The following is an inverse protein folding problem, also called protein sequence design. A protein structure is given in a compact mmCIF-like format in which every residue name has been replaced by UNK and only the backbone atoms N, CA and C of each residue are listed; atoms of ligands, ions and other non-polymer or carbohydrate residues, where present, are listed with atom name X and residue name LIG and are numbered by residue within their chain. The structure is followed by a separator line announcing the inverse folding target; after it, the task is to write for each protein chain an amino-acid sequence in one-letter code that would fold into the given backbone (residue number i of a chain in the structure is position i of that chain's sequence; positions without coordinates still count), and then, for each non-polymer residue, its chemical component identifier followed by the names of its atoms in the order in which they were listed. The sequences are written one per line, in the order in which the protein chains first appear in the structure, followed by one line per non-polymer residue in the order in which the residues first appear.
data_IF_365478997459
#
_entry.id   IF_365478997459
#
_cell.length_a   1.000
_cell.length_b   1.000
_cell.length_c   1.000
_cell.angle_alpha   90.00
_cell.angle_beta   90.00
_cell.angle_gamma   90.00
#
_symmetry.space_group_name_H-M   'P 1'
#
loop_
_entity.id
_entity.type
_entity.pdbx_description
1 polymer ?
#
# COMPACT_ATOMS: atom_id res chain seq x y z
N UNK A 1 17.55 -24.51 -48.75
CA UNK A 1 17.57 -25.54 -47.77
C UNK A 1 18.56 -24.92 -46.43
N UNK A 2 17.50 -23.87 -46.15
CA UNK A 2 17.99 -23.41 -44.56
C UNK A 2 16.85 -23.58 -43.63
N UNK A 3 17.41 -24.57 -42.74
CA UNK A 3 16.62 -24.68 -41.44
C UNK A 3 16.45 -23.55 -40.86
N UNK A 4 15.53 -22.46 -40.19
CA UNK A 4 15.27 -21.62 -39.07
C UNK A 4 14.90 -22.56 -37.51
N UNK A 5 15.77 -22.51 -37.05
CA UNK A 5 15.23 -23.14 -35.71
C UNK A 5 14.51 -21.70 -34.74
N UNK A 6 13.65 -21.80 -34.86
CA UNK A 6 13.12 -20.86 -33.97
C UNK A 6 13.31 -21.24 -32.43
N UNK A 7 13.82 -20.59 -31.60
CA UNK A 7 14.12 -21.13 -30.15
C UNK A 7 12.62 -20.28 -29.75
N UNK A 8 11.68 -21.19 -29.33
CA UNK A 8 10.70 -21.04 -28.71
C UNK A 8 10.93 -21.28 -26.85
N UNK A 9 10.99 -19.95 -25.99
CA UNK A 9 11.12 -20.42 -24.59
C UNK A 9 10.31 -20.49 -24.02
N UNK A 10 9.73 -21.92 -23.24
CA UNK A 10 9.06 -22.64 -22.47
C UNK A 10 8.71 -21.69 -21.42
N UNK A 11 7.27 -21.68 -21.16
CA UNK A 11 7.00 -21.14 -19.88
C UNK A 11 7.24 -21.11 -18.63
N UNK A 12 7.99 -20.39 -17.62
CA UNK A 12 8.58 -20.92 -16.88
C UNK A 12 7.86 -20.78 -15.50
N UNK A 13 7.31 -22.05 -15.25
CA UNK A 13 6.49 -21.84 -13.74
C UNK A 13 6.67 -21.40 -12.64
N UNK A 14 6.82 -20.20 -12.15
CA UNK A 14 7.64 -19.67 -11.13
C UNK A 14 6.63 -20.35 -9.84
N UNK A 15 7.23 -20.67 -8.87
CA UNK A 15 6.60 -21.27 -7.62
C UNK A 15 6.29 -20.14 -6.95
N UNK A 16 5.14 -20.19 -6.12
CA UNK A 16 4.39 -18.95 -5.48
C UNK A 16 5.29 -19.35 -4.18
N UNK A 17 5.75 -18.45 -3.43
CA UNK A 17 6.60 -18.15 -2.12
C UNK A 17 5.34 -17.91 -1.49
N UNK A 18 5.08 -19.41 -0.57
CA UNK A 18 4.04 -19.39 0.43
C UNK A 18 4.83 -19.14 1.97
N UNK A 19 4.30 -18.02 2.87
CA UNK A 19 5.00 -17.70 3.83
C UNK A 19 4.26 -19.07 4.75
N UNK A 20 5.16 -19.76 5.72
CA UNK A 20 4.46 -20.61 6.96
C UNK A 20 4.13 -19.83 7.59
N UNK A 21 2.62 -20.07 8.20
CA UNK A 21 2.27 -19.33 9.55
C UNK A 21 3.35 -19.39 10.74
N UNK A 22 3.66 -18.91 11.52
CA UNK A 22 4.72 -18.98 12.63
C UNK A 22 3.70 -19.60 13.77
N UNK A 23 4.39 -20.81 13.44
CA UNK A 23 4.14 -22.05 14.64
C UNK A 23 4.62 -21.15 16.20
N UNK A 24 4.05 -20.99 17.40
CA UNK A 24 4.15 -20.63 18.58
C UNK A 24 5.30 -20.80 18.89
N UNK A 25 6.55 -19.89 19.27
CA UNK A 25 7.77 -19.67 19.77
C UNK A 25 7.07 -19.69 21.18
N UNK A 26 7.37 -20.83 22.16
CA UNK A 26 6.93 -21.19 23.58
C UNK A 26 7.83 -20.22 24.12
N UNK A 27 7.63 -19.23 25.27
CA UNK A 27 8.53 -18.66 26.14
C UNK A 27 8.95 -19.80 27.21
N UNK A 28 10.15 -19.71 26.98
CA UNK A 28 11.12 -20.53 28.09
C UNK A 28 11.97 -19.49 29.04
N UNK A 29 11.84 -18.94 30.02
CA UNK A 29 12.43 -17.82 30.78
C UNK A 29 13.61 -17.61 30.96
N UNK A 30 13.87 -16.45 31.53
CA UNK A 30 15.34 -15.98 32.04
C UNK A 30 15.22 -14.49 32.02
N UNK A 31 15.08 -14.38 33.85
CA UNK A 31 14.82 -12.73 34.04
C UNK A 31 16.25 -12.67 34.33
N UNK A 32 17.06 -11.59 34.34
CA UNK A 32 18.86 -10.91 35.03
C UNK A 32 18.26 -9.59 34.48
N UNK A 33 17.54 -9.42 35.62
CA UNK A 33 18.05 -7.56 36.08
C UNK A 33 19.04 -6.81 36.47
N UNK A 34 19.46 -5.68 35.57
CA UNK A 34 20.64 -4.57 35.66
C UNK A 34 20.12 -3.40 36.15
N UNK A 35 20.02 -2.93 37.21
CA UNK A 35 19.40 -1.54 37.29
C UNK A 35 20.77 -0.65 37.00
N UNK A 36 20.39 0.91 37.25
CA UNK A 36 21.40 1.82 37.89
C UNK A 36 21.76 2.89 36.63
N UNK A 37 21.65 4.08 36.42
CA UNK A 37 21.82 5.23 37.32
C UNK A 37 21.01 6.29 36.40
N UNK A 38 20.44 6.83 37.11
CA UNK A 38 20.37 8.53 37.33
C UNK A 38 21.37 9.31 36.88
N UNK A 39 20.72 10.31 36.29
CA UNK A 39 21.69 11.81 36.30
C UNK A 39 20.23 12.71 35.74
N UNK A 40 19.45 13.44 36.75
CA UNK A 40 19.25 14.79 35.94
C UNK A 40 20.09 15.96 35.88
N UNK A 41 19.68 16.60 34.98
CA UNK A 41 19.79 17.94 34.79
C UNK A 41 18.69 18.85 34.31
N UNK A 42 18.49 19.71 35.28
CA UNK A 42 17.54 21.29 35.24
C UNK A 42 18.03 22.16 34.96
N UNK A 43 17.60 23.00 33.91
CA UNK A 43 17.85 24.60 33.75
C UNK A 43 16.82 24.99 33.29
N UNK A 44 15.89 25.81 34.39
CA UNK A 44 16.08 27.06 34.24
C UNK A 44 15.43 28.24 33.61
N UNK A 45 14.21 28.59 33.21
CA UNK A 45 13.97 29.97 32.09
C UNK A 45 14.27 31.07 33.03
N UNK A 46 14.37 32.13 32.25
CA UNK A 46 14.26 33.23 33.80
C UNK A 46 13.00 34.27 32.80
N UNK A 47 12.14 34.77 33.58
CA UNK A 47 11.08 35.32 33.23
C UNK A 47 11.77 37.02 33.55
N UNK A 48 11.20 38.03 32.83
CA UNK A 48 11.47 39.04 33.12
C UNK A 48 10.42 40.38 32.91
N UNK A 49 9.39 41.04 34.17
CA UNK A 49 9.00 41.75 34.01
C UNK A 49 9.71 42.82 33.72
N UNK A 50 8.79 44.15 33.02
CA UNK A 50 8.58 45.19 33.40
C UNK A 50 7.33 46.03 32.92
N UNK A 51 6.47 46.65 33.34
CA UNK A 51 5.65 47.49 33.85
C UNK A 51 5.63 49.00 33.10
N UNK A 52 4.38 49.61 32.91
CA UNK A 52 4.18 50.88 33.35
C UNK A 52 4.15 51.92 32.44
N UNK A 53 2.90 52.70 32.65
CA UNK A 53 2.44 53.87 31.91
C UNK A 53 1.60 54.04 30.89
N UNK A 54 0.62 54.58 32.05
CA UNK A 54 -0.79 55.19 31.70
C UNK A 54 -0.87 56.47 30.87
N UNK A 55 -2.16 56.84 30.13
CA UNK A 55 -2.33 57.95 29.61
C UNK A 55 -3.02 58.16 28.53
N UNK A 56 -4.34 58.22 28.77
CA UNK A 56 -5.93 58.76 28.12
C UNK A 56 -5.68 59.98 28.67
N UNK A 57 -6.30 61.10 27.52
CA UNK A 57 -7.30 60.70 26.66
C UNK A 57 -7.01 62.51 25.42
N UNK A 58 -7.94 61.76 24.44
CA UNK A 58 -8.70 63.28 23.43
C UNK A 58 -9.01 63.50 22.38
N UNK A 59 -9.90 62.71 21.84
CA UNK A 59 -11.03 63.97 20.67
C UNK A 59 -10.37 63.68 19.51
N UNK A 60 -11.65 63.16 18.44
CA UNK A 60 -11.52 64.21 17.40
C UNK A 60 -12.05 63.23 15.86
N UNK A 61 -12.91 62.67 15.60
CA UNK A 61 -13.54 63.04 14.16
C UNK A 61 -12.73 61.83 12.78
N UNK A 62 -13.82 61.83 12.36
CA UNK A 62 -13.96 61.43 10.59
C UNK A 62 -13.66 59.92 10.28
N UNK A 63 -15.24 59.80 9.84
CA UNK A 63 -15.34 57.93 9.02
C UNK A 63 -14.63 58.68 7.61
N UNK A 64 -14.02 57.48 7.21
CA UNK A 64 -14.04 57.64 5.84
C UNK A 64 -14.30 55.68 5.78
N UNK A 65 -14.61 55.85 4.73
CA UNK A 65 -15.31 53.67 4.29
C UNK A 65 -14.07 52.94 3.92
N UNK A 66 -14.82 51.55 5.06
CA UNK A 66 -14.03 50.51 4.90
C UNK A 66 -13.67 50.39 3.39
N UNK A 67 -12.64 50.60 3.02
CA UNK A 67 -12.10 49.77 1.49
C UNK A 67 -12.15 48.23 1.92
N UNK A 68 -13.39 47.29 1.66
CA UNK A 68 -12.85 45.87 1.82
C UNK A 68 -11.95 45.59 0.81
N UNK A 69 -10.83 45.11 1.11
CA UNK A 69 -9.54 44.42 0.55
C UNK A 69 -10.45 42.99 -0.20
N UNK A 70 -10.68 43.03 -1.49
CA UNK A 70 -10.77 42.38 -2.13
C UNK A 70 -10.38 40.81 -2.12
N UNK A 71 -10.08 39.95 -1.81
CA UNK A 71 -9.23 38.83 -1.94
C UNK A 71 -9.35 38.51 -3.47
N UNK A 72 -8.39 38.06 -4.11
CA UNK A 72 -7.61 37.89 -5.21
C UNK A 72 -8.67 37.06 -5.53
N UNK A 73 -9.38 36.82 -6.41
CA UNK A 73 -10.59 35.89 -7.26
C UNK A 73 -9.06 34.41 -7.79
N UNK A 74 -9.68 33.41 -7.27
CA UNK A 74 -9.01 32.48 -7.95
C UNK A 74 -9.22 31.90 -9.00
N UNK A 75 -8.28 31.89 -9.98
CA UNK A 75 -7.83 31.96 -11.57
C UNK A 75 -9.22 30.70 -11.85
N UNK A 76 -10.35 31.25 -12.74
CA UNK A 76 -11.24 30.52 -13.35
C UNK A 76 -10.43 29.57 -14.29
N UNK A 77 -10.50 28.06 -13.81
CA UNK A 77 -9.78 27.10 -14.52
C UNK A 77 -10.34 26.84 -16.66
N UNK A 78 -9.33 26.51 -17.21
CA UNK A 78 -10.17 26.27 -18.61
C UNK A 78 -11.50 25.42 -18.57
N UNK A 79 -11.50 24.08 -17.85
CA UNK A 79 -12.55 23.35 -17.35
C UNK A 79 -13.87 23.42 -17.03
N UNK A 80 -14.01 24.86 -16.27
CA UNK A 80 -14.62 25.83 -15.74
C UNK A 80 -15.40 26.53 -16.55
N UNK A 81 -14.59 26.84 -17.58
CA UNK A 81 -14.82 27.46 -18.66
C UNK A 81 -15.78 27.01 -19.60
N UNK A 82 -16.07 25.56 -19.58
CA UNK A 82 -16.48 24.84 -20.72
C UNK A 82 -15.38 24.57 -22.11
N UNK A 83 -14.31 24.56 -21.79
CA UNK A 83 -13.06 24.54 -23.27
C UNK A 83 -12.41 23.63 -22.65
N UNK A 84 -13.13 22.34 -23.57
CA UNK A 84 -12.57 20.76 -23.67
C UNK A 84 -11.58 20.30 -24.43
N UNK A 85 -10.12 20.87 -24.32
CA UNK A 85 -8.81 20.53 -25.55
C UNK A 85 -9.06 19.08 -25.42
N UNK A 86 -9.38 18.25 -26.70
CA UNK A 86 -9.16 17.30 -27.20
C UNK A 86 -7.96 16.46 -27.01
N UNK A 87 -7.23 16.07 -26.59
CA UNK A 87 -5.71 15.72 -26.44
C UNK A 87 -5.22 15.08 -27.61
N UNK A 88 -4.57 15.73 -28.34
CA UNK A 88 -4.35 14.07 -29.51
C UNK A 88 -2.97 13.77 -29.05
N UNK A 89 -2.46 12.60 -29.38
CA UNK A 89 -1.64 12.28 -28.94
C UNK A 89 -0.35 11.75 -30.23
N UNK A 90 0.40 12.27 -30.34
CA UNK A 90 1.30 12.32 -31.42
C UNK A 90 2.42 10.86 -31.40
N UNK A 91 2.65 10.37 -30.06
CA UNK A 91 3.52 9.41 -29.99
C UNK A 91 3.33 8.12 -29.98
N UNK A 92 2.21 7.69 -30.75
CA UNK A 92 1.68 6.34 -31.20
C UNK A 92 0.82 5.58 -29.86
N UNK A 93 0.78 6.41 -29.15
CA UNK A 93 -0.38 5.52 -28.07
C UNK A 93 -1.66 5.81 -28.17
N UNK A 94 -2.28 4.77 -28.64
CA UNK A 94 -3.82 4.06 -29.15
C UNK A 94 -4.74 5.23 -28.01
N UNK A 95 -5.36 5.68 -27.19
CA UNK A 95 -6.28 5.53 -26.41
C UNK A 95 -7.34 4.55 -27.06
N UNK A 96 -7.55 3.68 -27.24
CA UNK A 96 -8.75 2.73 -27.27
C UNK A 96 -9.76 3.80 -26.67
N UNK A 97 -10.40 4.02 -27.32
CA UNK A 97 -11.89 5.22 -26.45
C UNK A 97 -12.56 4.04 -26.26
N UNK A 98 -13.25 4.75 -24.96
CA UNK A 98 -14.43 4.26 -23.88
C UNK A 98 -15.99 4.40 -24.63
N UNK A 99 -15.67 3.06 -25.33
CA UNK A 99 -17.01 2.84 -26.42
C UNK A 99 -16.97 1.48 -26.03
N UNK A 100 -16.33 0.44 -25.13
CA UNK A 100 -17.33 -0.72 -24.67
C UNK A 100 -17.39 -0.81 -23.39
N UNK A 101 -18.36 -1.07 -22.74
CA UNK A 101 -18.88 -1.59 -21.89
C UNK A 101 -17.68 -2.64 -21.63
N UNK A 102 -16.34 -2.53 -20.46
CA UNK A 102 -15.22 -3.20 -20.46
C UNK A 102 -15.88 -4.52 -19.70
N UNK A 103 -17.00 -5.38 -19.83
CA UNK A 103 -17.94 -6.43 -19.29
C UNK A 103 -17.40 -6.27 -17.89
N UNK A 104 -16.98 -5.57 -17.20
CA UNK A 104 -16.82 -4.91 -15.36
C UNK A 104 -17.91 -4.67 -15.00
N UNK A 105 -18.59 -5.14 -13.90
CA UNK A 105 -19.65 -4.77 -13.62
C UNK A 105 -19.34 -3.56 -12.72
N UNK A 106 -20.19 -2.56 -12.58
CA UNK A 106 -20.36 -0.96 -11.85
C UNK A 106 -21.14 -1.01 -10.65
N UNK A 107 -21.80 -2.43 -10.27
CA UNK A 107 -22.48 -2.12 -9.06
C UNK A 107 -22.23 -3.57 -8.66
N UNK A 108 -22.52 -3.66 -6.76
CA UNK A 108 -22.38 -5.25 -6.51
C UNK A 108 -23.68 -6.41 -7.21
N UNK A 109 -24.79 -5.75 -7.72
CA UNK A 109 -25.72 -6.15 -7.72
C UNK A 109 -25.35 -7.31 -9.37
N UNK A 110 -25.00 -6.61 -9.98
CA UNK A 110 -24.83 -7.15 -11.30
C UNK A 110 -23.37 -7.88 -11.08
N UNK A 111 -22.47 -7.71 -10.28
CA UNK A 111 -21.34 -8.67 -10.15
C UNK A 111 -22.24 -10.20 -9.57
N UNK A 112 -22.75 -10.00 -8.02
CA UNK A 112 -23.74 -10.74 -8.01
C UNK A 112 -24.56 -12.00 -9.21
N UNK A 113 -25.26 -11.47 -9.98
CA UNK A 113 -25.78 -12.29 -10.90
C UNK A 113 -24.95 -12.93 -11.84
N UNK A 114 -23.82 -12.03 -12.22
CA UNK A 114 -22.60 -13.07 -13.22
C UNK A 114 -22.01 -13.77 -12.61
N UNK A 115 -21.83 -15.30 -12.93
CA UNK A 115 -21.25 -16.57 -12.34
C UNK A 115 -19.68 -16.25 -11.97
N UNK A 116 -19.44 -15.60 -13.14
CA UNK A 116 -17.86 -15.68 -13.57
C UNK A 116 -17.48 -14.96 -12.52
N UNK A 117 -18.16 -13.33 -12.22
CA UNK A 117 -17.90 -12.23 -11.02
C UNK A 117 -18.02 -12.52 -9.84
N UNK A 118 -19.22 -13.51 -9.30
CA UNK A 118 -19.42 -14.23 -8.24
C UNK A 118 -18.20 -15.23 -7.93
N UNK A 119 -17.85 -16.07 -9.02
CA UNK A 119 -16.77 -17.41 -8.45
C UNK A 119 -15.53 -16.47 -8.38
N UNK A 120 -15.47 -15.17 -9.09
CA UNK A 120 -14.01 -14.46 -8.59
C UNK A 120 -14.14 -13.89 -7.13
N UNK A 121 -15.03 -13.42 -6.70
CA UNK A 121 -15.45 -12.99 -5.39
C UNK A 121 -15.46 -13.62 -4.64
N UNK A 122 -15.82 -14.97 -4.70
CA UNK A 122 -16.16 -16.22 -3.47
C UNK A 122 -14.23 -16.41 -3.73
N UNK A 123 -13.31 -16.72 -4.67
CA UNK A 123 -11.90 -16.84 -4.52
C UNK A 123 -11.49 -15.76 -3.93
N UNK A 124 -11.90 -14.95 -3.79
CA UNK A 124 -10.70 -13.59 -2.78
C UNK A 124 -11.79 -13.57 -1.44
N UNK A 125 -12.74 -13.59 -1.24
CA UNK A 125 -13.48 -13.46 -0.15
C UNK A 125 -12.66 -15.07 1.01
N UNK A 126 -12.48 -16.19 -0.39
CA UNK A 126 -11.77 -17.56 0.62
C UNK A 126 -10.47 -17.18 1.36
N UNK A 127 -10.05 -16.58 0.58
CA UNK A 127 -8.69 -16.38 0.35
C UNK A 127 -8.24 -15.06 1.31
N UNK A 128 -9.29 -14.34 2.20
CA UNK A 128 -9.11 -13.43 2.71
C UNK A 128 -9.73 -14.26 4.08
N UNK A 129 -10.38 -15.19 4.80
CA UNK A 129 -10.53 -16.05 5.56
C UNK A 129 -9.03 -16.75 6.06
N UNK A 130 -9.15 -17.58 5.07
CA UNK A 130 -7.76 -18.66 5.05
C UNK A 130 -6.75 -17.78 5.71
N UNK A 131 -6.70 -16.39 5.12
CA UNK A 131 -5.32 -15.90 5.44
C UNK A 131 -5.76 -15.37 7.32
N UNK A 132 -6.50 -15.21 7.64
CA UNK A 132 -7.35 -14.45 8.78
C UNK A 132 -7.09 -13.32 8.59
N UNK A 133 -7.49 -12.55 8.27
CA UNK A 133 -7.37 -10.97 7.56
C UNK A 133 -8.41 -10.12 8.68
N UNK A 134 -9.19 -10.42 9.21
CA UNK A 134 -9.95 -9.98 10.39
C UNK A 134 -10.72 -11.25 11.20
N UNK A 135 -10.72 -10.71 12.18
CA UNK A 135 -12.24 -11.37 13.04
C UNK A 135 -13.46 -10.39 13.53
N UNK A 136 -14.29 -11.06 13.50
CA UNK A 136 -15.70 -10.38 13.93
C UNK A 136 -15.70 -10.21 15.27
N UNK A 137 -16.16 -9.07 15.83
CA UNK A 137 -16.46 -8.40 17.08
C UNK A 137 -18.13 -7.51 17.10
N UNK A 138 -18.29 -7.39 18.36
CA UNK A 138 -19.34 -6.69 18.55
C UNK A 138 -19.27 -5.16 17.73
N UNK A 139 -20.41 -4.51 17.23
CA UNK A 139 -20.07 -3.08 17.77
C UNK A 139 -19.39 -2.22 18.33
N UNK A 140 -18.67 -1.18 18.73
CA UNK A 140 -18.21 -0.87 19.94
C UNK A 140 -18.57 0.68 19.67
N UNK A 141 -18.62 1.81 20.33
CA UNK A 141 -19.08 3.10 20.24
C UNK A 141 -17.91 4.26 20.39
N UNK A 142 -17.61 4.95 19.91
CA UNK A 142 -16.55 5.70 19.36
C UNK A 142 -15.20 5.43 18.33
N UNK A 143 -15.04 4.09 18.15
CA UNK A 143 -14.21 3.32 17.01
C UNK A 143 -14.42 4.06 15.88
N UNK A 144 -13.05 4.14 15.10
CA UNK A 144 -13.73 4.77 13.74
C UNK A 144 -13.87 3.62 12.87
N UNK A 145 -15.02 2.92 12.55
CA UNK A 145 -15.32 1.93 11.15
C UNK A 145 -15.45 2.13 9.80
N UNK A 146 -14.57 1.72 9.03
CA UNK A 146 -14.22 2.30 8.07
C UNK A 146 -15.14 1.22 7.04
N UNK A 147 -15.50 1.61 5.43
CA UNK A 147 -15.93 0.87 4.94
C UNK A 147 -14.86 0.10 3.75
N UNK A 148 -15.40 -0.43 3.42
CA UNK A 148 -14.99 -1.48 1.52
C UNK A 148 -15.52 -0.85 0.69
N UNK A 149 -15.21 -1.52 -0.20
CA UNK A 149 -15.70 -2.31 -1.74
C UNK A 149 -15.15 -2.87 -2.55
N UNK A 150 -16.30 -3.65 -3.30
CA UNK A 150 -15.30 -5.02 -4.48
C UNK A 150 -14.86 -4.07 -5.60
N UNK A 151 -14.31 -4.52 -6.12
CA UNK A 151 -13.27 -3.81 -7.52
C UNK A 151 -13.07 -4.94 -8.18
N UNK A 152 -13.90 -4.65 -9.66
CA UNK A 152 -13.45 -6.30 -10.19
C UNK A 152 -12.44 -5.43 -11.63
N UNK A 153 -11.97 -6.48 -11.93
CA UNK A 153 -10.86 -6.46 -13.59
C UNK A 153 -11.07 -7.10 -13.98
N UNK A 154 -11.12 -7.17 -15.32
CA UNK A 154 -10.72 -8.60 -16.55
C UNK A 154 -9.34 -8.45 -16.70
N UNK A 155 -8.66 -9.49 -16.41
CA UNK A 155 -7.11 -10.13 -16.74
C UNK A 155 -7.24 -10.40 -18.33
N UNK A 156 -5.99 -9.74 -19.56
CA UNK A 156 -6.33 -10.53 -20.41
C UNK A 156 -5.02 -10.89 -20.99
N UNK A 157 -4.41 -11.52 -21.84
CA UNK A 157 -3.52 -12.16 -22.00
C UNK A 157 -2.68 -11.17 -22.99
N UNK A 158 -1.69 -11.30 -23.56
CA UNK A 158 -1.04 -10.65 -24.67
C UNK A 158 -1.41 -10.70 -25.44
N UNK A 159 -2.54 -11.62 -26.21
CA UNK A 159 -3.09 -11.24 -27.02
C UNK A 159 -4.07 -10.61 -27.37
N UNK A 160 -4.80 -10.43 -26.61
CA UNK A 160 -5.86 -9.48 -25.92
C UNK A 160 -6.56 -10.26 -25.38
N UNK A 161 -6.72 -11.69 -25.63
CA UNK A 161 -7.64 -12.74 -25.52
C UNK A 161 -7.90 -12.56 -23.55
N UNK A 162 -9.78 -13.14 -23.63
CA UNK A 162 -9.68 -13.37 -21.86
C UNK A 162 -8.72 -14.45 -20.97
N UNK A 163 -8.25 -14.15 -19.71
CA UNK A 163 -7.52 -14.53 -19.03
C UNK A 163 -8.21 -15.16 -18.02
N UNK A 164 -8.71 -14.50 -17.45
CA UNK A 164 -9.60 -14.18 -15.69
C UNK A 164 -10.10 -13.19 -15.51
N UNK A 165 -11.40 -13.26 -14.76
CA UNK A 165 -12.40 -12.29 -13.95
C UNK A 165 -11.38 -12.35 -13.11
N UNK A 166 -10.94 -10.93 -12.25
CA UNK A 166 -10.37 -10.81 -10.79
C UNK A 166 -11.32 -9.85 -10.31
N UNK A 167 -11.60 -10.46 -9.08
CA UNK A 167 -12.26 -9.35 -7.97
C UNK A 167 -11.58 -8.96 -6.98
N UNK A 168 -11.29 -8.27 -6.17
CA UNK A 168 -10.46 -7.34 -4.85
C UNK A 168 -11.59 -6.93 -3.67
N UNK A 169 -11.74 -7.27 -3.02
CA UNK A 169 -12.18 -6.26 -1.78
C UNK A 169 -11.03 -5.39 -1.48
N UNK A 170 -11.61 -4.05 -1.66
CA UNK A 170 -10.56 -2.89 -0.93
C UNK A 170 -11.47 -2.30 0.19
N UNK A 171 -10.51 -1.76 1.23
CA UNK A 171 -11.13 -0.95 1.85
C UNK A 171 -10.46 0.55 1.51
N UNK A 172 -12.05 1.18 2.36
CA UNK A 172 -11.92 2.61 1.83
C UNK A 172 -11.23 3.21 2.78
N UNK A 173 -9.65 3.03 2.53
CA UNK A 173 -8.82 4.32 3.42
C UNK A 173 -9.09 5.25 3.76
N UNK A 174 -9.44 6.06 2.70
CA UNK A 174 -9.63 8.03 2.50
C UNK A 174 -10.39 8.00 3.94
N UNK A 175 -11.08 7.13 4.97
CA UNK A 175 -11.89 7.13 5.47
C UNK A 175 -11.17 7.05 7.20
N UNK A 176 -9.74 6.45 6.88
CA UNK A 176 -9.01 6.42 7.99
C UNK A 176 -8.57 7.65 9.07
N UNK A 177 -8.38 7.49 9.86
CA UNK A 177 -8.06 8.74 10.67
C UNK A 177 -6.42 8.78 10.70
N UNK A 178 -5.76 9.94 11.02
CA UNK A 178 -4.37 9.53 11.31
C UNK A 178 -4.40 10.05 12.90
N UNK A 179 -3.33 9.33 13.45
CA UNK A 179 -2.96 9.59 15.21
C UNK A 179 -4.35 8.23 15.29
N UNK A 180 -5.05 7.49 14.84
CA UNK A 180 -6.04 6.67 15.35
C UNK A 180 -6.01 5.60 14.69
N UNK A 181 -6.35 5.42 13.67
CA UNK A 181 -6.33 4.20 12.63
C UNK A 181 -4.84 3.91 12.03
N UNK A 182 -3.80 4.77 12.01
CA UNK A 182 -2.76 4.42 11.37
C UNK A 182 -1.68 6.01 11.75
N UNK A 183 -0.46 5.51 11.78
CA UNK A 183 0.19 6.75 12.07
C UNK A 183 1.30 7.04 10.97
N UNK A 184 1.87 5.96 10.66
CA UNK A 184 3.25 5.65 9.74
C UNK A 184 2.48 4.99 8.31
N UNK A 185 2.65 5.37 7.03
CA UNK A 185 2.25 5.55 6.47
C UNK A 185 3.89 4.84 4.84
N UNK A 186 5.06 5.31 5.46
CA UNK A 186 5.85 5.10 4.36
C UNK A 186 6.42 3.84 4.29
N UNK A 187 6.67 3.29 3.08
CA UNK A 187 7.10 2.09 2.35
C UNK A 187 7.95 2.48 1.52
N UNK A 188 9.25 1.69 1.50
CA UNK A 188 10.41 2.21 0.27
C UNK A 188 9.42 1.43 -0.71
N UNK A 189 10.11 2.11 -1.79
CA UNK A 189 10.03 1.29 -3.21
C UNK A 189 11.38 1.85 -4.00
N UNK A 190 11.56 0.75 -4.56
CA UNK A 190 13.37 1.03 -5.50
C UNK A 190 13.54 1.95 -6.70
N UNK A 191 14.59 2.63 -6.37
CA UNK A 191 14.55 3.87 -7.35
C UNK A 191 15.40 3.33 -8.56
N UNK A 192 14.30 3.79 -9.43
CA UNK A 192 14.89 3.76 -10.70
C UNK A 192 16.45 3.47 -11.19
N UNK A 193 17.30 4.55 -10.13
CA UNK A 193 18.54 3.70 -10.52
C UNK A 193 19.37 3.20 -9.82
N UNK A 194 18.73 2.86 -9.05
CA UNK A 194 18.86 1.12 -7.85
C UNK A 194 18.62 -0.02 -9.39
N UNK A 195 17.43 -0.34 -10.04
CA UNK A 195 16.96 -1.06 -10.76
C UNK A 195 18.55 -0.83 -11.61
N UNK A 196 18.43 -0.12 -12.49
CA UNK A 196 19.05 -0.18 -13.65
C UNK A 196 20.30 -0.41 -13.50
N UNK A 197 21.34 0.19 -12.32
CA UNK A 197 22.62 -0.66 -11.55
C UNK A 197 22.59 -2.15 -11.40
N UNK A 198 21.71 -2.34 -10.96
CA UNK A 198 21.66 -4.07 -10.90
C UNK A 198 21.37 -4.79 -11.75
N UNK A 199 20.65 -4.22 -12.83
CA UNK A 199 20.27 -5.34 -14.20
C UNK A 199 21.55 -4.82 -14.82
N UNK A 200 22.44 -3.95 -14.78
CA UNK A 200 23.44 -3.71 -15.63
C UNK A 200 24.74 -4.87 -15.00
N UNK A 201 24.91 -4.99 -13.84
CA UNK A 201 25.89 -5.76 -12.99
C UNK A 201 25.34 -7.18 -13.53
N UNK A 202 24.36 -7.29 -13.18
CA UNK A 202 23.42 -8.80 -13.69
C UNK A 202 24.03 -9.33 -15.17
N UNK A 203 23.76 -8.36 -16.35
CA UNK A 203 24.23 -8.85 -17.63
C UNK A 203 25.33 -8.83 -17.63
N UNK A 204 26.26 -7.56 -17.00
CA UNK A 204 27.54 -7.93 -17.39
C UNK A 204 28.36 -9.13 -17.20
N UNK A 205 27.70 -9.50 -16.16
CA UNK A 205 28.35 -10.28 -15.08
C UNK A 205 27.89 -12.00 -15.72
N UNK A 206 25.98 -12.20 -16.50
CA UNK A 206 25.66 -13.09 -16.66
C UNK A 206 25.18 -13.84 -15.63
N UNK A 207 24.64 -13.13 -14.67
CA UNK A 207 24.27 -13.46 -13.54
C UNK A 207 22.47 -13.97 -13.69
N UNK A 208 22.11 -14.99 -13.15
CA UNK A 208 20.45 -15.46 -13.20
C UNK A 208 19.58 -14.09 -12.91
N UNK A 209 18.99 -13.30 -13.49
CA UNK A 209 17.92 -12.64 -13.32
C UNK A 209 16.32 -13.40 -13.13
N UNK A 210 14.97 -13.19 -12.35
CA UNK A 210 14.08 -13.83 -11.58
C UNK A 210 13.45 -12.53 -11.20
N UNK A 211 12.18 -12.71 -11.56
CA UNK A 211 10.75 -11.87 -11.14
C UNK A 211 9.83 -12.46 -10.86
N UNK A 212 9.57 -12.16 -9.27
CA UNK A 212 8.61 -13.03 -8.71
C UNK A 212 7.29 -11.97 -8.70
N UNK A 213 6.49 -12.29 -8.28
CA UNK A 213 4.84 -11.95 -8.12
C UNK A 213 4.88 -12.43 -6.61
N UNK A 214 4.20 -11.71 -5.83
CA UNK A 214 3.84 -12.11 -4.05
C UNK A 214 2.42 -12.08 -4.62
N UNK A 215 1.34 -12.99 -4.53
CA UNK A 215 -0.06 -13.45 -4.88
C UNK A 215 -0.38 -12.42 -3.52
N UNK A 216 -1.14 -11.81 -3.35
CA UNK A 216 -1.84 -11.26 -2.39
C UNK A 216 -0.93 -10.96 -1.09
N UNK A 217 0.07 -9.46 -1.66
CA UNK A 217 1.20 -9.19 -0.89
C UNK A 217 0.87 -9.04 0.39
N UNK A 218 -0.19 -7.65 0.07
CA UNK A 218 -0.40 -7.16 1.76
C UNK A 218 -1.07 -8.03 2.68
N UNK A 219 -1.58 -8.88 2.42
CA UNK A 219 -2.46 -10.08 3.18
C UNK A 219 -1.31 -10.52 4.24
N UNK A 220 -0.20 -10.60 3.73
CA UNK A 220 0.94 -11.11 4.58
C UNK A 220 1.74 -10.07 5.49
N UNK A 221 1.08 -8.66 5.53
CA UNK A 221 1.69 -7.07 6.50
C UNK A 221 0.42 -7.34 7.76
N UNK A 222 1.01 -7.59 8.76
CA UNK A 222 0.43 -7.37 10.34
C UNK A 222 0.37 -6.37 10.33
N UNK A 223 -1.33 -6.20 10.98
CA UNK A 223 -1.23 -4.06 11.37
C UNK A 223 -1.38 -4.26 12.70
N UNK A 224 0.00 -3.29 13.06
CA UNK A 224 0.08 -3.33 14.40
C UNK A 224 -1.08 -1.77 14.99
N UNK A 225 -1.71 -1.21 14.52
CA UNK A 225 -2.76 -0.61 14.62
C UNK A 225 -4.25 -0.96 14.81
N UNK A 226 -4.98 -0.26 15.43
CA UNK A 226 -6.50 -1.47 15.39
C UNK A 226 -7.38 -0.59 14.59
N UNK A 227 -7.55 -1.43 13.10
CA UNK A 227 -8.44 -1.33 12.45
C UNK A 227 -9.98 -1.50 12.25
N UNK A 228 -11.05 -0.69 12.29
CA UNK A 228 -12.14 -1.79 12.65
C UNK A 228 -12.48 -1.26 11.17
N UNK A 229 -13.31 -2.06 10.33
CA UNK A 229 -13.56 -2.41 8.90
C UNK A 229 -15.48 -2.66 8.77
N UNK A 230 -16.73 -2.22 8.29
CA UNK A 230 -17.77 -2.98 7.70
C UNK A 230 -17.69 -4.46 7.46
N UNK A 231 -18.34 -5.28 7.59
CA UNK A 231 -18.60 -6.57 6.76
C UNK A 231 -18.29 -6.50 5.59
N UNK A 232 -17.85 -7.21 4.37
CA UNK A 232 -17.94 -7.19 3.20
C UNK A 232 -19.33 -7.29 2.89
N UNK A 233 -20.08 -5.97 1.80
CA UNK A 233 -21.59 -6.34 1.08
C UNK A 233 -21.60 -7.58 0.25
N UNK A 234 -22.44 -8.49 0.56
CA UNK A 234 -22.83 -9.43 0.18
C UNK A 234 -22.09 -10.85 0.74
N UNK A 235 -21.23 -10.66 1.86
CA UNK A 235 -20.78 -11.84 2.17
C UNK A 235 -20.79 -11.23 3.69
N UNK A 236 -21.65 -10.77 4.22
CA UNK A 236 -22.08 -10.64 5.82
C UNK A 236 -22.16 -11.93 6.51
N UNK A 237 -22.09 -12.11 7.37
CA UNK A 237 -22.02 -13.32 8.45
C UNK A 237 -23.69 -13.17 9.17
N UNK A 238 -24.39 -14.27 8.60
CA UNK A 238 -25.78 -14.06 8.88
C UNK A 238 -26.29 -14.28 10.12
N UNK A 239 -24.92 -15.22 10.87
CA UNK A 239 -25.39 -15.12 12.17
C UNK A 239 -24.61 -13.60 13.43
N UNK A 240 -23.91 -13.27 13.08
CA UNK A 240 -23.40 -12.07 13.28
C UNK A 240 -23.71 -10.47 12.00
N UNK A 241 -25.09 -9.73 11.65
CA UNK A 241 -25.42 -9.35 10.67
C UNK A 241 -24.51 -7.84 11.28
N UNK A 242 -24.84 -7.51 12.31
CA UNK A 242 -24.38 -6.35 13.18
C UNK A 242 -23.10 -6.32 13.03
N UNK A 243 -22.35 -6.89 13.66
CA UNK A 243 -20.89 -7.93 13.86
C UNK A 243 -19.75 -6.61 12.39
N UNK A 244 -18.80 -6.32 13.15
CA UNK A 244 -17.79 -5.43 12.50
C UNK A 244 -16.28 -6.12 12.03
N UNK A 245 -15.37 -6.33 11.36
CA UNK A 245 -14.24 -6.52 10.97
C UNK A 245 -13.07 -5.81 11.93
N UNK A 246 -12.42 -6.62 13.00
CA UNK A 246 -11.30 -6.24 13.86
C UNK A 246 -10.23 -6.60 12.61
N UNK A 247 -9.45 -5.95 11.67
CA UNK A 247 -8.41 -6.29 10.65
C UNK A 247 -7.07 -6.53 11.62
N UNK A 248 -6.68 -7.52 11.30
CA UNK A 248 -5.36 -8.51 11.93
C UNK A 248 -4.10 -8.26 10.66
N UNK A 249 -4.52 -8.05 9.68
CA UNK A 249 -3.64 -8.31 8.64
C UNK A 249 -4.09 -6.97 7.55
N UNK A 250 -2.80 -6.94 7.05
CA UNK A 250 -3.49 -5.73 5.94
C UNK A 250 -3.92 -6.18 4.78
N UNK A 251 -4.72 -4.47 4.45
CA UNK A 251 -6.25 -5.13 3.08
C UNK A 251 -5.98 -3.79 2.24
N UNK A 252 -5.45 -4.21 1.01
CA UNK A 252 -5.41 -3.28 -0.36
C UNK A 252 -6.62 -2.08 -0.01
N UNK A 253 -6.06 -0.79 -0.11
CA UNK A 253 -6.71 0.28 0.23
C UNK A 253 -6.54 0.96 1.50
N UNK A 254 -5.74 0.59 2.91
CA UNK A 254 -5.46 1.10 3.30
C UNK A 254 -4.19 2.11 3.70
N UNK A 255 -4.18 2.51 4.43
CA UNK A 255 -2.60 3.71 3.78
C UNK A 255 -1.96 3.09 4.17
N UNK A 256 -1.93 2.06 5.47
CA UNK A 256 -0.38 1.47 6.47
C UNK A 256 -0.05 0.09 5.43
N UNK A 257 -1.04 -0.25 4.52
CA UNK A 257 -0.93 -1.71 3.93
C UNK A 257 0.68 -1.94 3.16
N UNK A 258 0.84 -0.58 2.12
CA UNK A 258 2.42 -1.19 1.84
C UNK A 258 3.63 -0.93 2.50
N UNK A 259 3.74 -0.42 3.71
CA UNK A 259 4.44 -0.49 5.07
C UNK A 259 4.60 -1.68 5.92
N UNK A 260 2.74 -2.49 6.27
CA UNK A 260 3.02 -3.35 6.78
C UNK A 260 3.48 -4.63 5.89
N UNK A 261 3.19 -4.95 4.60
CA UNK A 261 4.16 -6.19 3.95
C UNK A 261 5.66 -5.56 3.91
N UNK A 262 6.09 -4.36 3.36
CA UNK A 262 7.31 -4.38 3.47
C UNK A 262 8.09 -4.75 4.65
N UNK A 263 7.05 -4.32 5.84
CA UNK A 263 8.23 -4.56 7.60
C UNK A 263 7.85 -6.18 7.62
N UNK A 264 6.71 -6.85 7.04
CA UNK A 264 7.15 -8.62 7.20
C UNK A 264 7.98 -8.85 6.17
N UNK A 265 8.12 -8.73 5.00
CA UNK A 265 9.12 -9.13 3.99
C UNK A 265 10.74 -8.81 4.34
N UNK A 266 10.94 -7.20 4.80
CA UNK A 266 12.25 -7.34 5.01
C UNK A 266 12.86 -7.82 6.15
N UNK A 267 11.86 -8.04 7.45
CA UNK A 267 12.08 -8.82 8.36
C UNK A 267 12.64 -10.57 8.39
N UNK A 268 11.73 -10.61 6.98
CA UNK A 268 12.19 -12.07 6.80
C UNK A 268 13.59 -12.48 6.05
N UNK A 269 13.94 -11.32 5.25
CA UNK A 269 14.85 -11.43 4.26
C UNK A 269 16.12 -11.07 5.11
N UNK A 270 16.15 -10.36 6.65
CA UNK A 270 17.24 -10.42 7.46
C UNK A 270 17.04 -11.22 7.58
N UNK A 271 15.92 -12.13 8.57
CA UNK A 271 16.42 -13.70 9.08
C UNK A 271 16.86 -14.71 8.41
N UNK A 272 16.99 -14.44 6.87
CA UNK A 272 18.04 -15.34 5.85
C UNK A 272 18.70 -15.02 5.88
N UNK A 273 19.80 -13.64 6.54
CA UNK A 273 21.03 -13.37 6.50
C UNK A 273 21.13 -12.09 5.16
N UNK A 274 20.26 -11.77 4.59
CA UNK A 274 20.56 -10.93 3.86
C UNK A 274 20.20 -9.23 4.82
N UNK A 275 21.17 -8.10 3.59
CA UNK A 275 21.47 -7.10 4.74
C UNK A 275 20.51 -6.14 3.67
N UNK A 276 19.97 -5.18 4.46
CA UNK A 276 19.34 -3.93 3.60
C UNK A 276 20.58 -2.50 3.46
N UNK A 277 20.48 -2.28 1.84
CA UNK A 277 20.90 -1.30 1.51
C UNK A 277 20.92 -0.12 2.39
N UNK A 278 22.17 0.86 2.81
CA UNK A 278 21.59 1.92 3.27
C UNK A 278 21.38 3.10 2.61
N UNK A 279 21.53 2.95 0.91
CA UNK A 279 21.40 3.65 -0.31
C UNK A 279 20.16 3.70 -0.91
N UNK A 280 19.41 2.52 -0.61
CA UNK A 280 17.61 1.97 -1.16
C UNK A 280 17.46 1.13 -0.09
N UNK A 281 16.75 1.41 0.54
CA UNK A 281 16.32 0.81 1.74
C UNK A 281 15.20 -0.42 0.79
N UNK A 282 15.02 -0.74 -0.11
CA UNK A 282 14.54 -1.37 -1.01
C UNK A 282 14.96 -2.86 -1.45
N UNK A 283 16.51 -2.46 -1.72
CA UNK A 283 18.00 -3.17 -1.83
C UNK A 283 18.67 -4.21 -0.89
N UNK A 284 18.02 -5.56 -1.10
CA UNK A 284 18.70 -6.11 -0.36
C UNK A 284 19.59 -6.89 -0.92
N UNK A 285 20.92 -7.32 -0.29
CA UNK A 285 21.76 -8.11 -0.64
C UNK A 285 22.26 -9.16 0.66
N UNK A 286 22.90 -10.24 -0.35
CA UNK A 286 23.56 -10.95 0.47
C UNK A 286 24.79 -11.58 0.08
N UNK A 287 25.82 -11.70 0.51
CA UNK A 287 26.97 -11.81 -0.16
C UNK A 287 27.82 -13.04 0.91
N UNK A 288 27.62 -14.51 0.63
CA UNK A 288 28.63 -15.34 1.51
C UNK A 288 28.81 -16.71 0.73
N UNK A 289 29.87 -17.00 0.80
CA UNK A 289 30.39 -18.58 0.50
C UNK A 289 30.53 -18.70 -1.23
N UNK A 290 31.04 -17.10 -1.94
CA UNK A 290 31.16 -17.26 -3.00
C UNK A 290 29.41 -16.46 -3.49
N UNK A 291 28.61 -16.49 -2.68
CA UNK A 291 27.49 -16.52 -3.90
C UNK A 291 26.82 -14.99 -3.41
N UNK A 292 26.72 -13.84 -4.16
CA UNK A 292 26.25 -12.88 -4.25
C UNK A 292 24.48 -12.85 -4.86
N UNK A 293 23.69 -11.98 -3.83
CA UNK A 293 22.22 -12.28 -4.47
C UNK A 293 21.72 -10.64 -3.98
N UNK A 294 20.95 -10.00 -5.28
CA UNK A 294 20.48 -8.97 -4.77
C UNK A 294 18.94 -9.22 -4.88
N UNK A 295 18.45 -8.26 -4.26
CA UNK A 295 17.30 -8.74 -4.33
C UNK A 295 16.68 -7.08 -4.02
N UNK A 296 15.52 -6.75 -4.88
CA UNK A 296 14.63 -5.31 -5.21
C UNK A 296 13.06 -5.79 -4.97
N UNK A 297 12.99 -4.61 -3.98
CA UNK A 297 11.47 -4.93 -3.81
C UNK A 297 10.94 -3.77 -3.95
N UNK A 298 9.41 -3.86 -5.23
CA UNK A 298 8.72 -2.94 -5.56
C UNK A 298 7.32 -3.59 -5.26
N UNK A 299 6.76 -3.15 -4.41
CA UNK A 299 5.78 -3.51 -3.41
C UNK A 299 5.26 -4.83 -3.66
N UNK A 300 4.43 -4.77 -4.38
CA UNK A 300 4.05 -7.10 -4.83
C UNK A 300 5.06 -7.53 -5.62
N UNK A 301 6.19 -6.48 -6.92
CA UNK A 301 7.20 -6.81 -7.75
C UNK A 301 8.12 -7.23 -6.90
N UNK A 302 9.01 -8.57 -6.93
CA UNK A 302 10.74 -8.56 -6.41
C UNK A 302 11.71 -9.05 -8.06
N UNK A 303 12.47 -8.40 -7.72
CA UNK A 303 13.45 -9.11 -8.71
C UNK A 303 14.95 -9.24 -7.89
N UNK A 304 15.05 -10.49 -8.25
CA UNK A 304 16.05 -11.05 -8.22
C UNK A 304 17.37 -11.14 -9.11
N UNK A 305 18.53 -11.00 -8.51
CA UNK A 305 19.69 -11.23 -9.24
C UNK A 305 20.52 -11.89 -8.30
N UNK A 306 20.88 -13.16 -9.49
CA UNK A 306 21.95 -14.08 -8.45
C UNK A 306 22.98 -14.71 -9.43
N UNK A 307 23.86 -14.42 -8.71
CA UNK A 307 25.74 -15.00 -9.74
C UNK A 307 25.45 -16.95 -9.81
N UNK A 308 24.72 -16.83 -9.38
CA UNK A 308 24.58 -18.39 -9.49
C UNK A 308 23.02 -18.96 -9.59
#
# INVERSE_FOLDING_TARGET
SDPEGGFQPSPVHTPALSFPDDEEIGETGGLTSLQQGEQSHAATSPSSHHDGGSGSPLTGVSSAPDTAVAEPARPVTRLQRGIRKQKVYTDGTVRYGMLTTTGEPQNLDEALTDKNWKDAMDAEFTALLENKTWHLIPPSHGKNVIDCKWVYKIKRKSDGSLDRYKARLVAKGFKQRYGIDYEDTFSPVVKAATIRTVLSIAVSRGWCLRQLDVQNAFLHGYLEEEVYMRQPLGYENKSKPNYICKLDKALYGLKQAPRAWYSRLSTKLISLGFQASKADTSLFFYNKGGVTIFVLIYVDDIIVASSR
#
